data_IF_664787109386
#
_entry.id   IF_664787109386
#
_cell.length_a   1.000
_cell.length_b   1.000
_cell.length_c   1.000
_cell.angle_alpha   90.00
_cell.angle_beta   90.00
_cell.angle_gamma   90.00
#
_symmetry.space_group_name_H-M   'P 1'
#
loop_
_entity.id
_entity.type
_entity.pdbx_description
1 polymer ?
#
# COMPACT_ATOMS: atom_id res chain seq x y z
N UNK A 1 10.50 20.79 -41.43
CA UNK A 1 11.86 21.04 -40.98
C UNK A 1 11.80 20.30 -39.85
N UNK A 2 12.90 19.21 -39.66
CA UNK A 2 13.29 18.80 -38.96
C UNK A 2 14.67 19.38 -37.77
N UNK A 3 14.47 19.40 -37.10
CA UNK A 3 15.58 20.29 -36.48
C UNK A 3 16.32 19.64 -36.03
N UNK A 4 17.79 19.34 -36.24
CA UNK A 4 19.03 18.23 -35.56
C UNK A 4 18.74 19.00 -34.11
N UNK A 5 18.92 17.72 -33.20
CA UNK A 5 18.97 18.18 -32.18
C UNK A 5 21.08 18.24 -31.39
N UNK A 6 20.98 19.20 -30.74
CA UNK A 6 22.73 19.47 -30.36
C UNK A 6 23.33 18.35 -29.76
N UNK A 7 24.35 17.63 -29.66
CA UNK A 7 25.36 16.71 -28.60
C UNK A 7 24.42 16.79 -27.32
N UNK A 8 24.52 18.10 -26.62
CA UNK A 8 24.20 18.38 -25.33
C UNK A 8 22.73 18.40 -25.31
N UNK A 9 21.49 18.44 -26.56
CA UNK A 9 20.29 18.14 -26.04
C UNK A 9 20.30 16.48 -26.30
N UNK A 10 20.79 15.97 -26.63
CA UNK A 10 20.67 14.48 -27.13
C UNK A 10 21.56 14.23 -25.42
N UNK A 11 22.40 14.48 -25.06
CA UNK A 11 23.29 14.18 -23.56
C UNK A 11 22.01 14.28 -22.61
N UNK A 12 21.57 15.09 -22.66
CA UNK A 12 20.47 15.25 -21.66
C UNK A 12 19.10 14.80 -21.71
N UNK A 13 18.33 14.44 -23.09
CA UNK A 13 17.35 13.21 -23.57
C UNK A 13 17.49 12.29 -23.06
N UNK A 14 18.95 11.34 -23.32
CA UNK A 14 19.46 9.92 -22.65
C UNK A 14 19.52 9.77 -21.00
N UNK A 15 19.77 11.10 -20.40
CA UNK A 15 19.70 10.85 -19.11
C UNK A 15 18.25 11.25 -18.63
N UNK A 16 17.29 11.54 -19.21
CA UNK A 16 16.06 12.12 -18.88
C UNK A 16 15.54 10.51 -19.01
N UNK A 17 15.57 10.56 -20.08
CA UNK A 17 15.04 8.66 -20.38
C UNK A 17 15.57 7.52 -19.58
N UNK A 18 16.85 7.71 -19.03
CA UNK A 18 17.21 6.68 -18.52
C UNK A 18 16.41 6.84 -16.64
N UNK A 19 16.90 7.81 -16.57
CA UNK A 19 15.71 8.58 -15.01
C UNK A 19 14.37 8.33 -14.98
N UNK A 20 13.48 8.60 -15.95
CA UNK A 20 12.05 7.95 -16.37
C UNK A 20 11.95 6.31 -16.53
N UNK A 21 12.74 5.37 -16.76
CA UNK A 21 13.30 4.11 -16.99
C UNK A 21 13.13 3.34 -15.50
N UNK A 22 14.16 4.23 -14.73
CA UNK A 22 14.44 3.72 -13.39
C UNK A 22 12.99 4.06 -12.57
N UNK A 23 12.56 4.98 -12.57
CA UNK A 23 11.03 5.47 -11.76
C UNK A 23 10.24 4.54 -12.05
N UNK A 24 10.21 3.91 -14.05
CA UNK A 24 8.53 3.35 -14.12
C UNK A 24 9.22 2.14 -13.31
N UNK A 25 10.14 1.26 -13.76
CA UNK A 25 10.67 0.06 -12.77
C UNK A 25 10.42 0.15 -11.27
N UNK A 26 10.77 0.85 -10.47
CA UNK A 26 10.46 1.29 -9.60
C UNK A 26 9.27 1.40 -9.03
N UNK A 27 8.03 2.20 -10.00
CA UNK A 27 6.78 1.88 -9.53
C UNK A 27 5.96 0.77 -9.65
N UNK A 28 6.43 -0.12 -10.70
CA UNK A 28 6.31 -1.60 -11.26
C UNK A 28 6.90 -2.50 -9.62
N UNK A 29 7.94 -2.57 -9.26
CA UNK A 29 8.41 -3.40 -7.71
C UNK A 29 7.27 -2.74 -6.71
N UNK A 30 7.15 -1.71 -6.73
CA UNK A 30 6.37 -1.08 -5.46
C UNK A 30 5.28 -1.34 -5.53
N UNK A 31 4.50 -1.36 -6.82
CA UNK A 31 3.00 -2.50 -7.07
C UNK A 31 2.83 -3.98 -6.51
N UNK A 32 4.06 -4.33 -7.01
CA UNK A 32 4.38 -6.12 -7.14
C UNK A 32 3.67 -6.20 -5.44
N UNK A 33 5.06 -5.51 -4.70
CA UNK A 33 5.15 -5.52 -2.82
C UNK A 33 3.70 -5.53 -2.66
N UNK A 34 3.30 -4.65 -2.59
CA UNK A 34 1.57 -4.22 -1.88
C UNK A 34 1.01 -5.51 -2.27
N UNK A 35 0.65 -6.01 -3.72
CA UNK A 35 -0.31 -7.15 -3.91
C UNK A 35 0.61 -8.46 -3.55
N UNK A 36 1.85 -8.62 -3.60
CA UNK A 36 2.14 -9.66 -2.92
C UNK A 36 2.15 -9.81 -1.52
N UNK A 37 2.43 -8.66 -0.54
CA UNK A 37 2.30 -8.73 1.08
C UNK A 37 0.68 -9.00 1.43
N UNK A 38 -0.62 -7.83 0.37
CA UNK A 38 -1.88 -8.26 0.91
C UNK A 38 -2.48 -9.29 0.75
N UNK A 39 -1.92 -10.34 -0.62
CA UNK A 39 -2.29 -11.59 -0.80
C UNK A 39 -1.78 -12.45 -0.14
N UNK A 40 -0.34 -12.56 0.70
CA UNK A 40 0.12 -13.66 2.25
C UNK A 40 -1.00 -13.53 3.22
N UNK A 41 -2.01 -12.41 3.32
CA UNK A 41 -2.25 -12.16 4.01
C UNK A 41 -3.38 -13.50 4.70
N UNK A 42 -3.49 -13.27 5.96
CA UNK A 42 -4.85 -14.49 6.14
C UNK A 42 -5.95 -14.22 6.09
N UNK A 43 -7.09 -15.22 6.13
CA UNK A 43 -8.18 -14.24 5.40
C UNK A 43 -8.64 -13.32 7.09
N UNK A 44 -8.26 -13.87 7.73
CA UNK A 44 -9.26 -12.73 9.16
C UNK A 44 -8.62 -11.46 8.74
N UNK A 45 -7.28 -11.28 8.43
CA UNK A 45 -6.12 -9.96 8.37
C UNK A 45 -6.84 -8.85 7.27
N UNK A 46 -6.78 -9.78 6.20
CA UNK A 46 -7.92 -9.01 4.76
C UNK A 46 -8.91 -8.78 5.02
N UNK A 47 -9.53 -9.61 6.05
CA UNK A 47 -11.35 -8.92 6.59
C UNK A 47 -11.40 -8.12 6.70
N UNK A 48 -10.03 -8.06 8.41
CA UNK A 48 -10.10 -6.63 8.66
C UNK A 48 -9.94 -5.26 8.11
N UNK A 49 -8.59 -5.32 7.22
CA UNK A 49 -8.31 -4.26 6.23
C UNK A 49 -9.55 -3.98 5.35
N UNK A 50 -10.12 -4.84 4.51
CA UNK A 50 -11.10 -5.00 4.12
C UNK A 50 -12.27 -3.74 4.35
N UNK A 51 -12.67 -4.80 5.71
CA UNK A 51 -13.97 -4.03 6.29
C UNK A 51 -13.54 -2.41 6.40
N UNK A 52 -12.01 -1.93 7.12
CA UNK A 52 -11.19 -0.79 7.36
C UNK A 52 -11.66 0.20 6.14
N UNK A 53 -11.53 -0.44 5.07
CA UNK A 53 -11.79 -0.03 3.41
C UNK A 53 -12.82 0.07 3.16
N UNK A 54 -14.16 0.26 4.12
CA UNK A 54 -15.20 0.04 3.47
C UNK A 54 -15.59 -1.15 2.26
N UNK A 55 -14.99 -2.19 2.31
CA UNK A 55 -15.70 -3.27 1.18
C UNK A 55 -16.46 -4.45 1.67
N UNK A 56 -17.60 -4.37 1.11
CA UNK A 56 -18.56 -5.19 1.14
C UNK A 56 -17.56 -6.76 1.19
N UNK A 57 -18.50 -7.34 2.07
CA UNK A 57 -17.91 -8.89 2.84
C UNK A 57 -17.88 -9.69 1.24
N UNK A 58 -18.57 -10.01 0.59
CA UNK A 58 -19.05 -10.78 -0.53
C UNK A 58 -17.25 -10.56 -1.50
N UNK A 59 -16.82 -9.63 -1.05
CA UNK A 59 -15.71 -9.35 -1.85
C UNK A 59 -14.70 -9.49 -1.35
N UNK A 60 -14.61 -9.81 -0.05
CA UNK A 60 -13.51 -10.22 0.86
C UNK A 60 -12.20 -11.21 0.67
N UNK A 61 -13.04 -12.24 -0.33
CA UNK A 61 -12.22 -13.71 -1.04
C UNK A 61 -11.00 -12.98 -2.30
N UNK A 62 -11.47 -11.56 -2.70
CA UNK A 62 -10.52 -11.02 -3.89
C UNK A 62 -9.04 -10.93 -3.48
N UNK A 63 -8.67 -11.25 -5.00
CA UNK A 63 -7.09 -10.68 -4.49
C UNK A 63 -6.78 -9.33 -4.66
N UNK A 64 -5.48 -8.98 -4.17
CA UNK A 64 -5.63 -7.44 -4.74
C UNK A 64 -5.22 -6.90 -5.79
N UNK A 65 -5.08 -7.57 -7.30
CA UNK A 65 -4.89 -7.41 -8.46
C UNK A 65 -6.38 -7.68 -9.07
N UNK A 66 -7.55 -8.04 -8.09
CA UNK A 66 -8.87 -8.32 -8.44
C UNK A 66 -9.88 -7.41 -8.03
N UNK A 67 -9.30 -6.22 -7.38
CA UNK A 67 -9.76 -5.48 -7.24
C UNK A 67 -9.98 -4.37 -8.17
N UNK A 68 -10.81 -3.22 -8.07
CA UNK A 68 -10.97 -1.89 -9.08
C UNK A 68 -9.79 -1.13 -8.46
N UNK A 69 -9.30 0.04 -9.11
CA UNK A 69 -8.40 1.28 -9.11
C UNK A 69 -8.88 1.39 -7.51
N UNK A 70 -9.71 1.87 -7.58
CA UNK A 70 -10.44 2.95 -6.09
C UNK A 70 -10.77 1.87 -5.00
N UNK A 71 -11.07 0.37 -5.42
CA UNK A 71 -10.77 -0.21 -3.80
C UNK A 71 -9.27 -0.62 -3.93
N UNK A 72 -8.35 -0.62 -4.68
CA UNK A 72 -6.87 -0.98 -4.56
C UNK A 72 -6.31 0.48 -3.56
N UNK A 73 -6.98 1.65 -3.98
CA UNK A 73 -6.76 3.13 -3.34
C UNK A 73 -7.41 2.82 -2.09
N UNK A 74 -8.42 2.23 -1.45
CA UNK A 74 -9.32 2.35 -0.06
C UNK A 74 -8.19 1.32 0.53
N UNK A 75 -7.94 0.15 0.60
CA UNK A 75 -7.26 -0.90 0.98
C UNK A 75 -5.63 -0.43 1.49
N UNK A 76 -5.14 0.38 0.70
CA UNK A 76 -4.00 0.81 0.68
C UNK A 76 -3.96 2.53 1.41
N UNK A 77 -5.35 3.34 1.86
CA UNK A 77 -5.57 3.96 3.05
C UNK A 77 -5.90 3.23 4.11
N UNK A 78 -7.01 2.21 3.75
CA UNK A 78 -6.82 1.46 5.16
C UNK A 78 -5.67 1.27 5.92
N UNK A 79 -4.89 0.51 5.29
CA UNK A 79 -3.57 -0.14 5.73
C UNK A 79 -2.87 0.79 6.58
N UNK A 80 -2.29 1.87 5.83
CA UNK A 80 -1.97 3.36 6.29
C UNK A 80 -2.88 3.99 8.00
N UNK A 81 -3.76 3.97 7.89
CA UNK A 81 -4.52 4.34 9.31
C UNK A 81 -4.78 2.92 9.92
N UNK A 82 -4.79 1.52 9.70
CA UNK A 82 -4.15 1.00 11.10
C UNK A 82 -2.86 0.91 11.39
N UNK A 83 -1.95 0.73 10.64
CA UNK A 83 -0.46 1.35 10.77
C UNK A 83 -0.71 2.24 11.71
N UNK A 84 -1.09 3.20 11.21
CA UNK A 84 -0.66 4.75 12.71
C UNK A 84 -1.96 4.36 13.88
N UNK A 85 -2.88 3.40 13.99
CA UNK A 85 -3.81 3.18 15.16
C UNK A 85 -2.64 2.49 15.78
N UNK A 86 -2.04 0.81 14.71
CA UNK A 86 -1.36 0.61 15.59
C UNK A 86 -0.29 1.00 16.62
N UNK A 87 0.84 1.86 15.70
CA UNK A 87 1.52 2.56 16.28
C UNK A 87 1.59 3.54 17.60
N UNK A 88 0.02 4.06 17.61
CA UNK A 88 -0.26 4.46 19.16
C UNK A 88 -0.65 3.63 20.18
N UNK A 89 -0.79 2.28 20.35
CA UNK A 89 -0.71 0.96 21.17
C UNK A 89 -0.05 1.51 22.00
N UNK A 90 -0.09 1.26 23.29
CA UNK A 90 0.69 1.10 24.58
C UNK A 90 1.97 -0.45 23.90
N UNK A 91 2.95 0.46 24.66
CA UNK A 91 4.69 -0.48 24.34
C UNK A 91 4.26 -2.20 24.65
N UNK A 92 3.45 -1.93 25.90
CA UNK A 92 3.10 -3.57 25.81
C UNK A 92 1.74 -3.61 26.59
N UNK A 93 1.20 -4.60 25.73
CA UNK A 93 0.10 -4.98 26.18
C UNK A 93 0.22 -6.48 26.87
N UNK A 94 -0.47 -6.59 27.82
CA UNK A 94 -0.49 -8.09 28.78
C UNK A 94 -1.69 -8.09 29.18
N UNK A 95 -1.93 -9.90 29.67
CA UNK A 95 -3.10 -9.63 30.32
C UNK A 95 -3.68 -9.50 31.29
N UNK A 96 -2.28 -8.60 32.30
CA UNK A 96 -2.64 -8.05 33.63
C UNK A 96 -3.58 -6.63 32.89
N UNK A 97 -3.51 -6.10 31.82
CA UNK A 97 -4.16 -4.97 31.23
C UNK A 97 -5.61 -5.11 30.61
N UNK A 98 -6.19 -6.71 30.80
CA UNK A 98 -7.42 -7.03 30.91
C UNK A 98 -8.70 -6.69 32.12
N UNK A 99 -7.60 -6.49 33.25
CA UNK A 99 -8.50 -6.23 34.45
C UNK A 99 -9.12 -5.03 34.52
N UNK A 100 -10.02 -4.93 34.91
CA UNK A 100 -10.91 -3.11 35.29
C UNK A 100 -11.11 -2.90 36.74
N UNK A 101 -10.18 -2.05 37.48
CA UNK A 101 -9.87 -1.85 38.39
C UNK A 101 -11.47 -0.65 38.50
N UNK A 102 -12.29 -0.95 38.74
CA UNK A 102 -13.63 -0.44 39.62
C UNK A 102 -13.20 0.24 40.73
N UNK A 103 -12.34 1.13 40.67
CA UNK A 103 -12.27 2.53 41.83
C UNK A 103 -14.00 3.23 42.20
N UNK A 104 -14.37 2.60 42.79
CA UNK A 104 -15.49 3.50 43.58
C UNK A 104 -15.20 4.21 44.65
#
# INVERSE_FOLDING_TARGET
>A
MSVALTPDQIERGLANTHKARLLIVDAARRNKRISMFFNSLSPRHKGLVYFTAGIVKERHTLKFNDLTDSERLAVVRAMRELRNLIASFPRSLTDADSVVSNND
#
